data_IF_170233703343
#
_entry.id   IF_170233703343
#
_cell.length_a   1.000
_cell.length_b   1.000
_cell.length_c   1.000
_cell.angle_alpha   90.00
_cell.angle_beta   90.00
_cell.angle_gamma   90.00
#
_symmetry.space_group_name_H-M   'P 1'
#
loop_
_entity.id
_entity.type
_entity.pdbx_description
1 polymer ?
#
# COMPACT_ATOMS: atom_id res chain seq x y z
N UNK A 1 2.67 -3.10 18.75
CA UNK A 1 2.43 -4.03 17.40
C UNK A 1 3.97 -4.74 17.54
N UNK A 2 3.60 -5.97 18.14
CA UNK A 2 5.02 -7.23 18.04
C UNK A 2 5.57 -7.55 16.81
N UNK A 3 6.71 -7.59 16.52
CA UNK A 3 7.12 -8.41 14.81
C UNK A 3 6.09 -9.34 14.28
N UNK A 4 5.60 -10.79 15.11
CA UNK A 4 5.08 -11.58 14.79
C UNK A 4 3.84 -11.12 14.27
N UNK A 5 2.79 -9.63 15.18
CA UNK A 5 1.67 -9.48 14.70
C UNK A 5 1.94 -8.62 13.30
N UNK A 6 3.37 -8.03 12.93
CA UNK A 6 3.41 -7.32 11.79
C UNK A 6 3.55 -8.47 10.59
N UNK A 7 4.06 -9.25 11.08
CA UNK A 7 4.05 -10.72 9.60
C UNK A 7 2.53 -10.98 9.49
N UNK A 8 2.05 -11.46 10.81
CA UNK A 8 0.80 -12.25 10.36
C UNK A 8 -0.04 -10.96 9.83
N UNK A 9 -0.34 -9.63 10.02
CA UNK A 9 -0.99 -8.92 8.90
C UNK A 9 -0.52 -8.77 7.95
N UNK A 10 0.76 -8.91 7.36
CA UNK A 10 1.57 -9.05 6.14
C UNK A 10 0.82 -10.41 5.11
N UNK A 11 1.32 -11.46 5.95
CA UNK A 11 0.61 -12.73 5.55
C UNK A 11 -0.91 -12.37 4.60
N UNK A 12 -1.71 -12.18 5.85
CA UNK A 12 -2.69 -11.62 5.73
C UNK A 12 -3.45 -10.88 4.48
N UNK A 13 -2.58 -9.54 4.37
CA UNK A 13 -3.07 -8.39 3.34
C UNK A 13 -2.84 -9.44 2.23
N UNK A 14 -1.20 -10.20 1.37
CA UNK A 14 -1.08 -10.81 0.52
C UNK A 14 -2.06 -11.79 0.30
N UNK A 15 -2.87 -12.53 1.19
CA UNK A 15 -3.65 -13.48 1.12
C UNK A 15 -4.89 -12.76 0.18
N UNK A 16 -5.03 -11.63 0.96
CA UNK A 16 -6.57 -10.94 0.86
C UNK A 16 -6.55 -10.60 -0.75
N UNK A 17 -8.34 -11.16 -1.18
CA UNK A 17 -8.79 -11.28 -2.77
C UNK A 17 -8.60 -10.10 -3.32
N UNK A 18 -8.28 -10.42 -4.24
CA UNK A 18 -7.88 -9.11 -5.36
C UNK A 18 -8.83 -8.69 -6.34
N UNK A 19 -9.35 -7.43 -6.76
CA UNK A 19 -10.49 -7.60 -7.54
C UNK A 19 -10.02 -6.65 -8.99
N UNK A 20 -10.04 -7.86 -9.43
CA UNK A 20 -9.48 -7.51 -11.24
C UNK A 20 -9.71 -5.91 -11.53
N UNK A 21 -10.57 -5.42 -11.43
CA UNK A 21 -10.74 -4.29 -11.43
C UNK A 21 -10.01 -3.10 -11.17
N UNK A 22 -9.44 -3.66 -10.25
CA UNK A 22 -8.88 -2.65 -9.11
C UNK A 22 -7.07 -2.56 -8.84
N UNK A 23 -7.27 -3.99 -9.19
CA UNK A 23 -5.73 -4.83 -9.03
C UNK A 23 -4.80 -4.09 -10.03
N UNK A 24 -4.73 -3.21 -11.12
CA UNK A 24 -3.50 -2.21 -11.36
C UNK A 24 -3.65 -1.38 -10.70
N UNK A 25 -4.54 -0.38 -9.57
CA UNK A 25 -4.46 0.66 -8.84
C UNK A 25 -3.63 0.07 -7.60
N UNK A 26 -3.37 -1.28 -7.04
CA UNK A 26 -3.27 -1.28 -6.01
C UNK A 26 -1.20 -1.79 -6.62
N UNK A 27 -1.71 -2.10 -7.56
CA UNK A 27 -0.07 -2.12 -7.88
C UNK A 27 0.61 -0.96 -8.02
N UNK A 28 -0.32 0.08 -8.67
CA UNK A 28 0.57 1.56 -8.82
C UNK A 28 0.71 2.22 -7.18
N UNK A 29 -0.16 1.73 -6.30
CA UNK A 29 0.00 2.01 -5.11
C UNK A 29 0.97 1.60 -4.60
N UNK A 30 1.14 0.24 -5.12
CA UNK A 30 2.57 0.27 -3.95
C UNK A 30 3.66 0.73 -5.01
N UNK A 31 3.63 0.33 -6.12
CA UNK A 31 5.24 1.33 -6.57
C UNK A 31 5.24 2.94 -6.10
N UNK A 32 4.51 3.76 -5.72
CA UNK A 32 3.86 4.55 -5.30
C UNK A 32 4.66 4.78 -4.31
N UNK A 33 4.22 3.99 -3.23
CA UNK A 33 4.60 4.06 -1.76
C UNK A 33 5.43 3.13 -1.59
N UNK A 34 6.16 2.71 -1.94
CA UNK A 34 7.51 1.68 -2.31
C UNK A 34 8.66 2.92 -1.54
N UNK A 35 10.13 2.07 -1.13
CA UNK A 35 11.28 2.96 -0.81
C UNK A 35 11.51 2.73 -2.18
N UNK A 36 12.60 4.61 -2.19
CA UNK A 36 13.44 4.51 -3.53
C UNK A 36 14.42 3.65 -3.82
N UNK A 37 14.46 2.95 -5.11
CA UNK A 37 15.34 1.83 -5.33
C UNK A 37 16.75 2.31 -5.05
N UNK A 38 17.98 1.73 -4.10
CA UNK A 38 19.08 2.08 -4.42
C UNK A 38 19.04 2.86 -2.61
N UNK A 39 18.02 3.45 -1.99
CA UNK A 39 18.13 3.67 -0.32
C UNK A 39 17.70 2.56 0.67
N UNK A 40 19.08 1.68 0.76
CA UNK A 40 18.40 0.76 1.87
C UNK A 40 17.85 1.48 3.26
N UNK A 41 16.38 1.00 3.38
CA UNK A 41 16.29 1.45 4.95
C UNK A 41 16.87 0.59 5.81
N UNK A 42 17.52 0.86 6.79
CA UNK A 42 18.12 -0.06 8.13
C UNK A 42 17.25 -0.19 9.32
N UNK A 43 17.08 -1.06 9.66
CA UNK A 43 15.48 -1.95 10.55
C UNK A 43 16.32 -0.80 11.79
N UNK A 44 16.37 0.05 12.17
CA UNK A 44 16.91 1.26 13.10
C UNK A 44 17.36 2.17 12.93
N UNK A 45 17.68 2.95 11.85
CA UNK A 45 17.50 4.43 11.42
C UNK A 45 16.41 5.16 11.09
N UNK A 46 16.24 6.20 11.46
CA UNK A 46 15.50 7.11 11.58
C UNK A 46 15.41 7.27 9.96
N UNK A 47 14.06 7.36 9.38
CA UNK A 47 14.08 7.58 8.17
C UNK A 47 14.55 9.24 7.65
N UNK A 48 15.43 8.95 6.73
CA UNK A 48 16.25 9.95 5.60
C UNK A 48 15.71 9.99 4.76
N UNK A 49 14.62 11.02 5.22
CA UNK A 49 13.99 11.66 3.76
C UNK A 49 13.24 10.47 2.16
N UNK A 50 12.14 10.36 2.47
CA UNK A 50 11.05 10.48 1.03
C UNK A 50 11.72 11.56 -0.05
N UNK A 51 12.71 11.44 -0.81
CA UNK A 51 12.61 13.09 -1.50
C UNK A 51 11.58 12.53 -2.56
N UNK A 52 10.86 13.92 -2.94
CA UNK A 52 10.11 13.66 -4.01
C UNK A 52 10.75 13.19 -5.56
N UNK A 53 9.78 12.12 -6.40
CA UNK A 53 9.81 12.08 -7.30
C UNK A 53 10.27 12.61 -8.10
N UNK A 54 11.33 12.73 -8.65
CA UNK A 54 11.19 13.21 -11.00
C UNK A 54 10.83 12.07 -11.33
N UNK A 55 10.27 12.87 -12.54
CA UNK A 55 9.35 11.98 -13.37
C UNK A 55 9.94 11.50 -13.53
N UNK A 56 11.12 11.26 -14.22
CA UNK A 56 12.54 10.73 -15.40
C UNK A 56 12.97 9.42 -14.74
N UNK A 57 12.58 8.33 -14.85
CA UNK A 57 13.36 7.18 -14.45
C UNK A 57 14.12 6.66 -15.36
N UNK A 58 15.89 7.26 -15.37
CA UNK A 58 16.81 6.44 -16.37
C UNK A 58 17.43 6.08 -15.58
N UNK A 59 17.66 4.62 -15.65
CA UNK A 59 18.74 3.68 -14.79
C UNK A 59 18.69 2.41 -15.42
N UNK A 60 17.36 1.89 -14.78
CA UNK A 60 17.58 0.10 -15.54
C UNK A 60 16.08 -0.13 -16.08
N UNK A 61 16.27 -0.31 -17.82
CA UNK A 61 14.71 -0.34 -18.07
C UNK A 61 14.06 -1.70 -17.50
N UNK A 62 12.90 -1.53 -17.35
CA UNK A 62 11.89 -2.29 -16.74
C UNK A 62 11.87 -2.94 -15.25
N UNK A 63 12.88 -2.01 -14.03
CA UNK A 63 12.50 -2.11 -13.03
C UNK A 63 11.50 -1.41 -12.58
N UNK A 64 10.86 -2.07 -11.78
CA UNK A 64 9.56 -1.80 -11.47
C UNK A 64 9.13 -0.59 -9.94
N UNK A 65 10.06 -1.47 -8.81
CA UNK A 65 9.96 -0.95 -7.57
C UNK A 65 10.79 -2.28 -7.00
N UNK A 66 11.15 -1.89 -5.70
CA UNK A 66 12.36 -2.18 -4.69
C UNK A 66 11.45 -2.11 -3.08
N UNK A 67 11.29 -3.80 -2.95
CA UNK A 67 10.79 -3.22 -1.43
C UNK A 67 12.08 -4.36 -0.49
N UNK A 68 11.60 -3.89 0.71
CA UNK A 68 12.25 -4.53 1.72
C UNK A 68 11.83 -5.72 2.37
N UNK A 69 10.53 -6.33 1.52
CA UNK A 69 9.75 -7.23 1.96
C UNK A 69 9.38 -8.07 1.27
N UNK A 70 9.39 -9.56 1.02
CA UNK A 70 8.92 -10.90 -0.22
C UNK A 70 7.76 -10.11 -0.19
N UNK A 71 6.86 -10.51 1.16
CA UNK A 71 5.27 -9.84 0.69
C UNK A 71 4.62 -9.29 -0.42
N UNK A 72 5.67 -7.77 -0.18
CA UNK A 72 5.20 -6.40 -0.64
C UNK A 72 5.47 -6.60 -2.59
N UNK A 73 6.40 -7.41 -2.80
CA UNK A 73 7.14 -7.96 -4.38
C UNK A 73 6.23 -8.69 -4.76
N UNK A 74 5.74 -10.21 -3.99
CA UNK A 74 4.43 -10.81 -4.17
C UNK A 74 3.54 -10.17 -4.83
N UNK A 75 3.29 -9.68 -3.80
CA UNK A 75 1.56 -8.87 -3.93
C UNK A 75 2.16 -8.12 -5.48
N UNK A 76 2.93 -7.13 -5.63
CA UNK A 76 2.65 -6.60 -6.91
C UNK A 76 3.30 -7.49 -7.88
N UNK A 77 3.55 -8.71 -8.40
CA UNK A 77 3.69 -9.33 -8.88
C UNK A 77 1.93 -10.12 -9.61
N UNK A 78 1.57 -10.18 -8.19
CA UNK A 78 0.28 -10.98 -8.32
C UNK A 78 -0.45 -9.70 -8.56
N UNK A 79 -0.62 -8.46 -8.42
CA UNK A 79 -1.39 -7.52 -8.69
C UNK A 79 -1.18 -6.76 -10.58
N UNK A 80 0.06 -7.16 -11.12
CA UNK A 80 0.48 -7.22 -12.43
C UNK A 80 -0.23 -8.73 -13.09
N UNK A 81 -0.14 -9.81 -12.97
CA UNK A 81 -0.32 -10.90 -13.71
C UNK A 81 -0.95 -10.92 -15.41
N UNK A 82 -2.09 -9.88 -14.90
CA UNK A 82 -2.82 -9.87 -16.01
C UNK A 82 -2.45 -8.42 -16.98
N UNK A 83 -1.02 -7.60 -16.82
CA UNK A 83 -0.97 -6.80 -17.30
C UNK A 83 0.66 -7.19 -17.95
N UNK A 84 1.68 -7.64 -16.88
CA UNK A 84 2.63 -7.51 -16.83
C UNK A 84 2.77 -9.06 -16.40
N UNK A 85 3.03 -10.45 -17.21
CA UNK A 85 2.68 -11.52 -16.54
C UNK A 85 4.00 -11.94 -16.76
N UNK A 86 5.28 -11.14 -17.14
CA UNK A 86 6.47 -11.85 -16.93
C UNK A 86 7.08 -10.58 -15.82
N UNK A 87 6.38 -10.24 -15.11
CA UNK A 87 7.16 -9.69 -13.88
C UNK A 87 7.43 -10.53 -12.74
N UNK A 88 8.76 -10.55 -12.41
CA UNK A 88 9.32 -11.70 -12.01
C UNK A 88 9.73 -10.49 -10.00
N UNK A 89 9.93 -11.10 -9.54
CA UNK A 89 10.86 -10.64 -8.37
C UNK A 89 12.27 -11.24 -8.38
N UNK A 90 13.09 -10.59 -7.92
CA UNK A 90 14.76 -10.94 -7.97
C UNK A 90 15.06 -10.34 -6.68
N UNK A 91 15.42 -11.25 -5.94
CA UNK A 91 16.24 -10.59 -4.28
C UNK A 91 17.12 -11.36 -4.49
N UNK A 92 18.34 -10.16 -3.60
CA UNK A 92 19.38 -9.82 -3.16
C UNK A 92 19.65 -9.30 -2.08
N UNK A 93 20.68 -9.43 -1.00
CA UNK A 93 21.29 -8.78 -0.34
C UNK A 93 22.17 -7.50 -0.85
N UNK A 94 21.65 -6.42 -0.25
CA UNK A 94 22.33 -5.12 -0.29
C UNK A 94 23.06 -4.18 1.01
N UNK A 95 23.67 -3.98 0.54
CA UNK A 95 24.52 -3.21 2.44
C UNK A 95 25.45 -3.49 2.63
N UNK A 96 26.52 -2.44 3.27
CA UNK A 96 27.89 -2.61 3.48
C UNK A 96 28.06 -3.11 5.11
N UNK A 97 27.96 -2.70 6.03
CA UNK A 97 28.28 -3.05 7.43
C UNK A 97 26.90 -3.66 8.00
N UNK A 98 25.40 -3.47 7.01
CA UNK A 98 24.67 -4.07 7.54
C UNK A 98 24.28 -4.74 6.33
N UNK A 99 23.99 -5.85 6.21
CA UNK A 99 23.26 -6.58 4.98
C UNK A 99 21.19 -6.94 5.21
N UNK A 100 20.80 -5.97 4.17
CA UNK A 100 19.50 -6.24 4.26
C UNK A 100 19.08 -6.77 3.03
N UNK A 101 17.73 -7.80 2.89
CA UNK A 101 17.54 -8.44 1.81
C UNK A 101 16.73 -7.31 1.11
N UNK A 102 16.44 -7.69 -0.23
CA UNK A 102 15.65 -6.63 -0.93
C UNK A 102 15.36 -7.09 -1.73
N UNK A 103 14.27 -7.20 -2.62
CA UNK A 103 13.04 -7.36 -3.91
C UNK A 103 13.09 -6.77 -4.31
N UNK A 104 13.95 -6.89 -6.04
CA UNK A 104 12.89 -6.09 -6.94
C UNK A 104 12.32 -6.77 -7.59
N UNK A 105 11.28 -5.81 -7.62
CA UNK A 105 10.16 -6.20 -8.92
C UNK A 105 10.67 -5.83 -10.54
N UNK A 106 11.18 -6.77 -11.02
CA UNK A 106 11.03 -6.41 -12.87
C UNK A 106 9.79 -6.63 -13.68
N UNK A 107 9.83 -5.99 -14.47
CA UNK A 107 9.00 -6.92 -15.94
C UNK A 107 10.37 -6.73 -17.52
N UNK A 108 9.96 -7.28 -18.24
CA UNK A 108 10.39 -7.38 -19.37
C UNK A 108 11.05 -5.35 -20.27
N UNK A 109 12.47 -5.13 -20.23
CA UNK A 109 12.42 -3.74 -20.45
C UNK A 109 11.58 -3.51 -21.42
N UNK A 110 11.33 -4.07 -22.70
CA UNK A 110 10.11 -3.56 -23.70
C UNK A 110 8.86 -3.61 -23.14
N UNK A 111 8.48 -4.02 -22.37
CA UNK A 111 7.26 -3.58 -21.65
C UNK A 111 7.46 -2.56 -20.40
N UNK A 112 8.42 -2.21 -19.93
CA UNK A 112 8.13 -1.21 -19.09
C UNK A 112 7.38 0.07 -19.31
N UNK A 113 7.83 1.00 -20.60
CA UNK A 113 7.03 1.50 -20.90
C UNK A 113 5.37 1.82 -20.30
N UNK A 114 4.88 0.54 -21.03
CA UNK A 114 3.47 0.45 -21.44
C UNK A 114 2.77 0.50 -19.79
N UNK A 115 3.83 -0.82 -19.13
CA UNK A 115 3.24 -1.15 -17.95
C UNK A 115 3.35 0.33 -17.31
N UNK A 116 4.09 0.80 -16.80
CA UNK A 116 4.41 2.58 -16.02
C UNK A 116 3.13 3.22 -16.57
N UNK A 117 2.98 3.37 -17.74
CA UNK A 117 1.93 4.36 -18.52
C UNK A 117 0.19 3.82 -18.22
N UNK A 118 0.12 2.05 -17.81
CA UNK A 118 -1.11 1.62 -17.18
C UNK A 118 -1.10 1.67 -15.53
N UNK A 119 -0.05 1.78 -15.00
CA UNK A 119 0.47 2.00 -13.33
C UNK A 119 -0.48 3.50 -13.22
N UNK A 120 0.04 4.33 -14.29
CA UNK A 120 0.24 5.84 -13.96
C UNK A 120 -1.40 5.87 -14.27
N UNK A 121 -2.40 5.51 -15.09
CA UNK A 121 -3.73 5.94 -15.35
C UNK A 121 -4.26 5.05 -14.65
N UNK A 122 -4.02 3.84 -13.94
CA UNK A 122 -4.93 3.28 -12.95
C UNK A 122 -4.80 4.20 -11.65
N UNK A 123 -3.67 4.47 -11.08
CA UNK A 123 -3.35 5.51 -10.10
C UNK A 123 -4.62 6.89 -10.12
N UNK A 124 -4.68 7.49 -11.11
CA UNK A 124 -5.40 8.40 -11.53
C UNK A 124 -6.90 8.07 -11.56
N UNK A 125 -7.50 6.51 -12.41
CA UNK A 125 -8.74 6.15 -11.65
C UNK A 125 -9.12 5.91 -10.60
N UNK A 126 -8.39 5.69 -9.81
CA UNK A 126 -8.72 4.81 -8.75
C UNK A 126 -9.05 6.18 -7.46
N UNK A 127 -7.96 7.23 -7.78
CA UNK A 127 -8.32 8.06 -6.92
C UNK A 127 -9.12 8.87 -7.60
N UNK A 128 -9.76 9.12 -8.42
CA UNK A 128 -10.91 9.66 -9.09
C UNK A 128 -12.01 8.88 -8.41
N UNK A 129 -12.29 7.69 -8.21
CA UNK A 129 -13.07 6.81 -8.38
C UNK A 129 -13.35 6.98 -6.59
N UNK A 130 -12.33 7.40 -5.67
CA UNK A 130 -12.12 7.55 -4.25
C UNK A 130 -12.80 9.09 -3.89
N UNK A 131 -12.32 9.98 -4.76
CA UNK A 131 -13.33 11.27 -4.95
C UNK A 131 -14.84 11.19 -5.53
N UNK A 132 -15.29 10.78 -6.46
CA UNK A 132 -16.33 10.95 -7.30
C UNK A 132 -17.54 10.21 -6.64
N UNK A 133 -17.22 9.35 -5.47
CA UNK A 133 -18.31 8.59 -4.37
C UNK A 133 -19.54 9.75 -4.28
N UNK A 134 -18.97 11.63 -3.87
CA UNK A 134 -20.27 11.81 -3.37
C UNK A 134 -21.38 12.45 -4.77
N UNK A 135 -21.01 12.17 -5.57
CA UNK A 135 -22.28 13.29 -6.82
C UNK A 135 -22.70 11.93 -8.08
N UNK A 136 -23.62 11.63 -7.63
CA UNK A 136 -24.78 10.96 -8.91
C UNK A 136 -25.78 11.56 -9.64
N UNK A 137 -26.04 11.74 -10.91
CA UNK A 137 -26.80 12.58 -10.94
C UNK A 137 -28.18 11.94 -11.07
N UNK A 138 -28.72 12.39 -10.73
CA UNK A 138 -30.78 11.71 -10.78
C UNK A 138 -30.47 11.65 -12.19
N UNK A 139 -31.17 10.28 -12.45
CA UNK A 139 -31.81 9.68 -13.64
C UNK A 139 -30.74 8.25 -14.27
N UNK A 140 -29.85 8.27 -13.58
CA UNK A 140 -28.45 7.00 -14.49
C UNK A 140 -29.53 5.48 -13.67
N UNK A 141 -29.21 4.92 -14.36
CA UNK A 141 -29.46 3.44 -13.86
C UNK A 141 -28.36 3.20 -13.21
N UNK A 142 -28.64 3.71 -11.65
CA UNK A 142 -27.29 3.62 -10.93
C UNK A 142 -27.23 2.36 -10.42
N UNK A 143 -26.15 2.02 -9.71
CA UNK A 143 -25.77 0.75 -8.92
C UNK A 143 -26.13 0.96 -7.89
N UNK A 144 -27.02 0.11 -6.98
CA UNK A 144 -27.61 0.18 -5.60
C UNK A 144 -26.48 0.91 -4.76
N UNK A 145 -26.65 1.29 -3.81
CA UNK A 145 -26.12 1.87 -2.94
C UNK A 145 -25.33 0.90 -2.40
N UNK A 146 -25.65 -0.14 -1.71
CA UNK A 146 -24.94 -1.54 -1.60
C UNK A 146 -23.71 -1.86 -2.27
N UNK A 147 -23.96 -2.02 -3.78
CA UNK A 147 -23.21 -2.40 -4.86
C UNK A 147 -21.80 -1.22 -4.70
N UNK A 148 -22.57 0.21 -4.97
CA UNK A 148 -21.58 1.15 -5.01
C UNK A 148 -20.42 0.93 -3.30
N UNK A 149 -21.14 0.92 -2.30
CA UNK A 149 -20.53 1.03 -1.06
C UNK A 149 -19.27 -0.29 -0.99
N UNK A 150 -19.60 -1.54 -1.83
CA UNK A 150 -18.74 -2.66 -1.70
C UNK A 150 -17.96 -1.71 -2.63
N UNK A 151 -17.87 -1.52 -3.85
CA UNK A 151 -16.76 -1.02 -4.55
C UNK A 151 -15.67 0.25 -3.96
N UNK A 152 -16.49 1.07 -3.07
CA UNK A 152 -15.77 2.34 -2.07
C UNK A 152 -14.54 1.39 -1.52
N UNK A 153 -15.44 0.50 -0.70
CA UNK A 153 -14.23 -0.31 0.23
C UNK A 153 -13.27 -0.90 -0.29
N UNK A 154 -13.47 -2.00 -1.52
CA UNK A 154 -12.52 -2.75 -2.22
C UNK A 154 -11.51 -1.45 -2.72
N UNK A 155 -11.43 -0.65 -3.39
CA UNK A 155 -10.79 0.48 -3.67
C UNK A 155 -9.75 1.22 -2.23
N UNK A 156 -10.75 1.64 -1.30
CA UNK A 156 -10.18 1.77 0.06
C UNK A 156 -9.36 0.67 0.66
N UNK A 157 -9.71 -0.32 0.67
CA UNK A 157 -8.58 -1.72 0.77
C UNK A 157 -7.17 -1.88 -0.22
N UNK A 158 -7.71 -1.82 -1.14
CA UNK A 158 -6.38 -1.84 -2.35
C UNK A 158 -5.19 -0.52 -2.05
N UNK A 159 -5.64 0.83 -1.37
CA UNK A 159 -4.41 1.65 -1.24
C UNK A 159 -4.16 1.76 0.03
N UNK A 160 -4.79 1.44 1.16
CA UNK A 160 -4.22 1.14 2.24
C UNK A 160 -3.34 -0.59 2.17
N UNK A 161 -3.95 -1.31 1.75
CA UNK A 161 -2.98 -2.85 1.39
C UNK A 161 -1.71 -2.55 0.98
N UNK A 162 -1.81 -1.57 -0.25
CA UNK A 162 -0.03 -1.40 -0.96
C UNK A 162 0.48 -0.31 0.20
N UNK A 163 0.03 0.41 0.62
CA UNK A 163 0.95 1.33 1.20
C UNK A 163 1.48 0.69 2.76
N UNK A 164 0.63 -0.52 3.48
CA UNK A 164 1.17 -1.28 4.84
C UNK A 164 1.99 -2.40 4.35
N UNK A 165 2.15 -2.96 3.11
CA UNK A 165 3.00 -3.75 2.38
C UNK A 165 4.00 -2.80 1.85
N UNK A 166 4.39 -1.86 1.27
CA UNK A 166 5.22 -1.18 0.66
C UNK A 166 6.05 -0.67 1.62
N UNK A 167 5.29 -0.16 2.75
CA UNK A 167 5.81 0.70 3.68
C UNK A 167 6.63 0.26 4.98
N UNK A 168 5.49 -0.62 5.22
CA UNK A 168 5.83 -1.65 6.59
C UNK A 168 4.75 -0.97 7.67
N UNK A 169 3.94 -1.76 8.44
CA UNK A 169 3.09 -1.05 8.96
C UNK A 169 4.06 -0.45 10.67
N UNK A 170 4.38 0.52 11.17
CA UNK A 170 4.97 1.20 12.29
C UNK A 170 4.06 1.57 13.53
N UNK A 171 4.54 1.57 14.80
CA UNK A 171 3.70 1.61 15.86
C UNK A 171 3.27 3.32 16.48
N UNK A 172 1.87 3.14 15.84
CA UNK A 172 1.18 4.72 16.11
C UNK A 172 0.57 4.76 17.69
N UNK A 173 1.21 4.27 18.28
CA UNK A 173 0.84 4.33 19.99
C UNK A 173 0.51 3.20 20.72
N UNK A 174 -0.07 3.08 22.02
CA UNK A 174 0.12 1.82 22.23
C UNK A 174 -0.97 0.60 21.84
N UNK A 175 -1.95 1.32 21.29
CA UNK A 175 -3.50 0.48 20.61
C UNK A 175 -3.25 1.32 18.32
N UNK A 176 -2.23 1.86 18.33
CA UNK A 176 -2.41 2.78 17.00
C UNK A 176 -1.13 2.50 15.67
N UNK A 177 -1.64 2.26 14.91
CA UNK A 177 -0.78 1.89 13.74
C UNK A 177 -0.68 3.25 12.99
N UNK A 178 0.78 3.36 12.61
CA UNK A 178 1.70 4.34 11.89
C UNK A 178 2.26 4.09 10.67
N UNK A 179 2.17 5.12 9.09
CA UNK A 179 2.55 4.57 8.32
C UNK A 179 3.25 5.89 7.68
N UNK A 180 4.46 6.07 7.16
CA UNK A 180 5.28 6.64 6.43
C UNK A 180 5.51 6.70 5.03
N UNK A 181 4.63 8.15 4.55
CA UNK A 181 4.56 7.86 2.97
C UNK A 181 5.00 9.21 2.53
N UNK A 182 6.14 8.92 1.66
CA UNK A 182 7.25 9.98 1.28
C UNK A 182 6.26 10.64 0.38
N UNK A 183 5.59 10.10 -0.87
CA UNK A 183 4.52 10.60 -2.06
C UNK A 183 3.26 11.49 -1.55
N UNK A 184 2.98 12.45 -1.78
CA UNK A 184 1.94 13.79 -1.24
C UNK A 184 0.66 13.07 -1.83
N UNK A 185 0.86 12.46 -3.04
CA UNK A 185 -0.25 12.11 -3.60
C UNK A 185 -1.02 10.68 -2.90
N UNK A 186 -0.26 9.76 -2.85
CA UNK A 186 -0.41 8.69 -1.86
C UNK A 186 -1.08 8.81 -0.99
N UNK A 187 -0.12 9.87 -0.10
CA UNK A 187 -1.07 10.28 1.31
C UNK A 187 -2.45 10.72 1.24
N UNK A 188 -2.39 11.90 0.25
CA UNK A 188 -3.60 12.14 -0.12
C UNK A 188 -4.89 10.93 -0.21
N UNK A 189 -4.37 10.23 -1.20
CA UNK A 189 -5.37 9.22 -1.66
C UNK A 189 -5.56 7.99 -0.22
N UNK A 190 -4.05 7.90 0.67
CA UNK A 190 -4.76 7.49 2.14
C UNK A 190 -5.48 8.06 3.06
N UNK A 191 -5.67 9.28 3.01
CA UNK A 191 -6.54 9.93 3.67
C UNK A 191 -8.47 9.84 3.25
N UNK A 192 -8.27 9.95 1.79
CA UNK A 192 -9.34 9.91 1.13
C UNK A 192 -10.29 8.85 1.28
N UNK A 193 -9.30 7.12 1.05
CA UNK A 193 -9.60 5.91 1.48
C UNK A 193 -10.17 5.45 3.11
N UNK A 194 -9.42 6.32 3.87
CA UNK A 194 -9.85 6.33 5.49
C UNK A 194 -11.00 6.99 5.77
N UNK A 195 -11.03 8.06 4.96
CA UNK A 195 -12.50 9.01 5.33
C UNK A 195 -13.49 8.23 4.88
N UNK A 196 -13.37 7.08 3.57
CA UNK A 196 -14.50 6.28 3.00
C UNK A 196 -14.63 4.96 3.95
N UNK A 197 -13.28 4.45 5.05
CA UNK A 197 -13.19 3.17 5.43
C UNK A 197 -14.30 3.86 6.95
N UNK A 198 -14.41 5.35 7.07
CA UNK A 198 -14.64 5.95 8.09
C UNK A 198 -13.53 4.96 9.16
N UNK A 199 -12.47 5.27 9.47
CA UNK A 199 -11.14 5.30 10.08
C UNK A 199 -10.45 6.26 10.35
N UNK A 200 -10.65 6.94 11.64
CA UNK A 200 -10.06 7.94 11.91
C UNK A 200 -8.25 8.27 11.65
N UNK A 201 -7.78 8.96 10.95
CA UNK A 201 -6.58 8.91 10.39
C UNK A 201 -5.55 10.33 11.02
N UNK A 202 -4.87 10.79 11.34
CA UNK A 202 -3.65 11.78 11.73
C UNK A 202 -3.16 11.82 11.15
N UNK A 203 -2.59 12.81 9.91
CA UNK A 203 -1.21 13.09 9.18
C UNK A 203 -0.53 14.36 9.48
N UNK A 204 0.21 14.24 9.81
CA UNK A 204 1.38 14.64 10.81
C UNK A 204 2.77 14.87 9.43
N UNK A 205 2.93 16.16 9.22
CA UNK A 205 3.84 16.37 8.25
C UNK A 205 5.64 16.11 9.03
N UNK A 206 6.72 15.28 8.62
CA UNK A 206 7.35 15.03 8.45
C UNK A 206 9.14 15.43 7.77
N UNK A 207 10.10 15.48 7.99
CA UNK A 207 10.96 15.68 6.90
C UNK A 207 10.85 14.48 5.92
N UNK A 208 10.99 14.44 4.68
CA UNK A 208 10.68 13.72 3.33
C UNK A 208 9.03 12.86 3.99
N UNK A 209 7.97 13.20 4.39
CA UNK A 209 6.88 12.97 3.73
C UNK A 209 5.76 12.68 4.65
N UNK A 210 4.89 12.22 5.14
CA UNK A 210 3.75 12.46 5.58
C UNK A 210 3.63 10.83 6.56
N UNK A 211 3.34 11.21 7.80
CA UNK A 211 3.17 10.15 8.85
C UNK A 211 1.75 10.27 9.04
N UNK A 212 1.11 9.00 8.65
CA UNK A 212 -0.25 8.86 8.81
C UNK A 212 -0.74 7.69 9.85
N UNK A 213 -1.57 8.44 10.85
CA UNK A 213 -1.60 7.39 12.11
C UNK A 213 -2.89 7.07 12.59
N UNK A 214 -3.04 6.03 12.58
CA UNK A 214 -4.72 5.37 12.84
C UNK A 214 -4.63 5.11 14.46
N UNK A 215 -5.22 5.80 15.55
CA UNK A 215 -5.48 6.00 16.67
C UNK A 215 -6.51 4.99 16.89
N UNK A 216 -6.50 3.89 18.33
CA UNK A 216 -7.33 3.55 18.94
C UNK A 216 -7.86 1.92 18.24
N UNK A 217 -7.84 0.90 19.03
CA UNK A 217 -8.14 -0.29 18.82
C UNK A 217 -9.46 -0.78 17.86
N UNK A 218 -10.42 0.17 18.11
CA UNK A 218 -11.35 0.10 17.14
C UNK A 218 -11.04 0.44 15.82
N UNK A 219 -10.45 1.71 15.66
CA UNK A 219 -10.19 1.96 14.02
C UNK A 219 -9.33 1.07 13.38
N UNK A 220 -8.11 0.66 14.16
CA UNK A 220 -7.29 -0.31 13.79
C UNK A 220 -7.63 -1.49 13.10
N UNK A 221 -8.75 -2.05 14.20
CA UNK A 221 -9.57 -3.53 13.95
C UNK A 221 -10.19 -3.15 12.79
N UNK A 222 -11.12 -2.30 12.33
CA UNK A 222 -12.10 -1.98 11.02
C UNK A 222 -10.83 -2.06 10.01
N UNK A 223 -10.11 -1.17 9.89
CA UNK A 223 -8.69 -1.49 8.77
C UNK A 223 -8.17 -2.65 8.90
N UNK A 224 -7.88 -3.84 9.57
CA UNK A 224 -7.03 -4.65 9.66
C UNK A 224 -8.20 -5.78 9.05
N UNK A 225 -9.28 -5.40 9.39
CA UNK A 225 -10.25 -6.11 8.74
C UNK A 225 -10.99 -5.93 6.79
N UNK A 226 -10.84 -4.68 6.58
CA UNK A 226 -10.92 -4.76 5.21
C UNK A 226 -9.62 -4.88 4.86
N UNK A 227 -8.62 -4.39 4.93
CA UNK A 227 -7.53 -4.84 3.85
C UNK A 227 -7.34 -6.14 4.09
N UNK A 228 -7.78 -6.99 4.53
CA UNK A 228 -7.61 -8.53 4.80
C UNK A 228 -8.39 -9.13 4.21
N UNK A 229 -9.64 -8.10 4.06
CA UNK A 229 -10.88 -9.15 3.14
C UNK A 229 -11.63 -9.47 4.35
N UNK A 230 -12.13 -9.18 5.35
CA UNK A 230 -12.54 -10.20 5.92
C UNK A 230 -11.74 -11.40 6.67
N UNK A 231 -10.40 -11.74 6.32
CA UNK A 231 -9.99 -13.09 6.91
C UNK A 231 -9.13 -12.62 7.74
N UNK A 232 -8.74 -11.31 8.67
CA UNK A 232 -7.90 -11.33 9.15
C UNK A 232 -8.36 -11.66 10.96
N UNK A 233 -8.36 -13.04 11.29
CA UNK A 233 -8.04 -12.73 13.15
C UNK A 233 -8.60 -11.79 13.71
N UNK A 234 -9.06 -11.40 14.15
CA UNK A 234 -9.09 -9.78 15.59
C UNK A 234 -7.93 -9.94 15.98
N UNK A 235 -7.04 -8.94 15.61
CA UNK A 235 -5.47 -8.82 16.31
C UNK A 235 -5.48 -8.30 17.28
N UNK A 236 -6.80 -7.68 17.72
CA UNK A 236 -7.30 -7.33 18.78
C UNK A 236 -7.45 -8.27 20.20
N UNK A 237 -7.50 -9.33 19.84
CA UNK A 237 -7.99 -11.02 20.90
C UNK A 237 -6.34 -11.02 21.64
N UNK A 238 -5.80 -10.39 21.90
CA UNK A 238 -4.06 -10.73 22.33
C UNK A 238 -3.60 -9.53 23.34
N UNK A 239 -4.00 -8.43 23.40
CA UNK A 239 -3.94 -7.96 24.42
C UNK A 239 -4.27 -7.35 25.43
N UNK A 240 -4.01 -8.50 26.51
CA UNK A 240 -5.21 -8.93 27.50
C UNK A 240 -5.11 -10.31 28.40
N UNK A 241 -3.06 -10.10 28.58
CA UNK A 241 -3.60 -11.38 29.70
C UNK A 241 -2.01 -11.45 30.09
N UNK A 242 -1.36 -10.56 31.23
CA UNK A 242 -0.77 -10.58 32.36
C UNK A 242 -1.79 -9.77 32.93
N UNK A 243 -2.03 -10.24 34.37
CA UNK A 243 -2.77 -9.94 35.16
C UNK A 243 -1.09 -9.46 36.61
#
# INVERSE_FOLDING_TARGET
MIRSEVDALRAAMVRAPLDPAWAPFEAAMLVRTAARPGICRSPGTRPTVHHPRPETWAGEPGLLAEFDTDAAAQRLVSTLAAIAPSAAVDSGYQGGRHRYEIHRVTVAPEAGAQVQEVLTRSASAGATALRTVAVVPAGSAAPTAASRRRRELVIAAAAWRAALLAVGPGRGGPDGLAVRVGDPWSASTLLRAADLLRVPVRAVRRPGGQLLTVDGRTALGALVHVVTGGTGAPVAARVGLVG
#
